data_IF_208098973547
#
_entry.id   IF_208098973547
#
_cell.length_a   1.000
_cell.length_b   1.000
_cell.length_c   1.000
_cell.angle_alpha   90.00
_cell.angle_beta   90.00
_cell.angle_gamma   90.00
#
_symmetry.space_group_name_H-M   'P 1'
#
loop_
_entity.id
_entity.type
_entity.pdbx_description
1 polymer ?
#
# COMPACT_ATOMS: atom_id res chain seq x y z
N UNK A 1 1.01 -5.88 14.34
CA UNK A 1 0.56 -4.49 13.94
C UNK A 1 0.98 -4.48 12.00
N UNK A 2 1.71 -5.39 11.13
CA UNK A 2 1.85 -5.40 10.42
C UNK A 2 0.60 -5.57 9.17
N UNK A 3 0.06 -6.44 9.80
CA UNK A 3 -1.63 -6.92 8.75
C UNK A 3 -2.68 -5.84 8.61
N UNK A 4 -2.94 -5.37 9.27
CA UNK A 4 -3.77 -4.36 9.77
C UNK A 4 -3.69 -3.05 8.72
N UNK A 5 -2.11 -2.62 9.20
CA UNK A 5 -2.06 -1.48 8.47
C UNK A 5 -1.21 -1.88 6.99
N UNK A 6 -1.48 -2.81 6.25
CA UNK A 6 -1.11 -3.24 5.12
C UNK A 6 -2.41 -3.29 4.09
N UNK A 7 -3.49 -4.22 5.27
CA UNK A 7 -4.85 -3.96 4.72
C UNK A 7 -5.19 -2.77 4.52
N UNK A 8 -5.14 -2.30 5.21
CA UNK A 8 -5.67 -0.56 4.92
C UNK A 8 -4.67 0.29 4.05
N UNK A 9 -3.99 -0.10 3.88
CA UNK A 9 -2.56 0.83 2.62
C UNK A 9 -3.32 0.29 1.65
N UNK A 10 -3.62 -0.63 1.03
CA UNK A 10 -4.08 -1.45 0.14
C UNK A 10 -5.41 -0.74 -0.43
N UNK A 11 -6.29 -1.38 0.67
CA UNK A 11 -7.82 -0.57 0.62
C UNK A 11 -7.75 0.79 0.13
N UNK A 12 -7.27 1.80 0.96
CA UNK A 12 -6.55 3.13 0.55
C UNK A 12 -6.85 3.03 -0.94
N UNK A 13 -5.37 2.42 -1.29
CA UNK A 13 -5.19 2.82 -2.81
C UNK A 13 -6.02 1.97 -3.42
N UNK A 14 -6.36 1.00 -3.39
CA UNK A 14 -7.94 0.66 -4.40
C UNK A 14 -8.99 1.81 -4.15
N UNK A 15 -9.41 1.89 -3.12
CA UNK A 15 -10.56 3.51 -3.57
C UNK A 15 -10.25 4.38 -4.01
N UNK A 16 -8.58 5.14 -3.75
CA UNK A 16 -8.38 6.14 -4.55
C UNK A 16 -8.29 5.43 -6.43
N UNK A 17 -7.82 4.59 -6.35
CA UNK A 17 -7.27 3.84 -7.99
C UNK A 17 -9.01 3.82 -8.77
N UNK A 18 -9.84 3.09 -8.01
CA UNK A 18 -11.44 2.97 -8.17
C UNK A 18 -11.61 4.48 -8.53
N UNK A 19 -11.98 5.40 -7.44
CA UNK A 19 -12.13 7.26 -8.03
C UNK A 19 -11.99 7.49 -9.18
N UNK A 20 -10.33 7.38 -9.22
CA UNK A 20 -9.57 8.27 -10.27
C UNK A 20 -9.89 7.41 -11.90
N UNK A 21 -10.59 6.16 -12.05
CA UNK A 21 -11.10 5.56 -13.00
C UNK A 21 -12.49 6.10 -13.61
N UNK A 22 -13.15 6.56 -12.28
CA UNK A 22 -14.46 7.32 -12.43
C UNK A 22 -14.16 9.06 -13.10
N UNK A 23 -13.82 9.83 -11.95
CA UNK A 23 -13.67 11.14 -12.04
C UNK A 23 -12.20 11.84 -12.60
N UNK A 24 -11.21 10.95 -13.25
CA UNK A 24 -10.27 11.50 -13.63
C UNK A 24 -9.12 11.84 -12.56
N UNK A 25 -7.91 11.84 -13.06
CA UNK A 25 -7.11 12.37 -12.05
C UNK A 25 -7.06 13.80 -11.56
N UNK A 26 -7.44 14.68 -12.29
CA UNK A 26 -7.84 16.64 -11.93
C UNK A 26 -8.46 16.40 -10.65
N UNK A 27 -9.65 15.68 -11.23
CA UNK A 27 -11.02 16.12 -9.94
C UNK A 27 -10.69 15.59 -8.52
N UNK A 28 -9.90 14.05 -8.93
CA UNK A 28 -8.96 13.07 -7.56
C UNK A 28 -8.23 14.32 -6.80
N UNK A 29 -6.89 14.88 -7.36
CA UNK A 29 -6.15 15.75 -6.71
C UNK A 29 -6.47 16.98 -5.71
N UNK A 30 -7.57 17.75 -6.74
CA UNK A 30 -8.65 19.19 -6.08
C UNK A 30 -9.45 18.51 -4.95
N UNK A 31 -10.24 17.57 -4.83
CA UNK A 31 -11.37 17.29 -4.22
C UNK A 31 -10.91 16.15 -2.86
N UNK A 32 -9.97 15.38 -3.23
CA UNK A 32 -9.98 14.23 -2.53
C UNK A 32 -8.45 13.40 -2.17
N UNK A 33 -7.64 13.40 -2.89
CA UNK A 33 -6.14 13.12 -2.46
C UNK A 33 -5.44 14.68 -2.64
N UNK A 34 -5.92 15.04 -1.18
CA UNK A 34 -5.42 16.33 -0.78
C UNK A 34 -3.94 16.28 -0.54
N UNK A 35 -2.83 17.06 -0.30
CA UNK A 35 -1.54 17.07 0.10
C UNK A 35 -1.56 15.88 1.70
N UNK A 36 -2.77 17.38 2.52
CA UNK A 36 -2.96 16.51 4.14
C UNK A 36 -3.48 15.11 3.74
N UNK A 37 -4.52 14.53 3.00
CA UNK A 37 -4.71 13.37 2.68
C UNK A 37 -3.12 12.16 2.69
N UNK A 38 -2.52 13.05 1.98
CA UNK A 38 -1.70 11.94 1.18
C UNK A 38 -0.33 11.68 2.43
N UNK A 39 -0.31 12.66 3.07
CA UNK A 39 0.56 13.07 4.45
C UNK A 39 0.43 12.17 5.13
N UNK A 40 -1.20 11.78 5.53
CA UNK A 40 -1.44 11.31 6.67
C UNK A 40 -2.04 9.76 6.09
N UNK A 41 -2.07 9.52 4.44
CA UNK A 41 -2.18 7.79 4.13
C UNK A 41 -0.52 7.35 4.18
N UNK A 42 0.78 8.47 4.03
CA UNK A 42 1.91 7.68 4.27
C UNK A 42 2.25 6.99 5.54
N UNK A 43 1.39 7.43 6.96
CA UNK A 43 1.45 6.53 7.69
C UNK A 43 1.23 5.28 7.73
N UNK A 44 0.30 4.67 7.99
CA UNK A 44 -0.55 3.15 7.82
C UNK A 44 0.85 2.46 6.95
N UNK A 45 1.20 3.15 5.64
CA UNK A 45 2.42 2.78 4.48
C UNK A 45 2.92 2.50 5.13
N UNK A 46 3.66 3.55 5.94
CA UNK A 46 5.12 3.43 6.32
C UNK A 46 5.07 1.92 7.63
N UNK A 47 3.84 2.60 8.62
CA UNK A 47 3.66 1.16 9.66
C UNK A 47 3.63 -0.19 9.00
N UNK A 48 3.00 -0.45 7.94
CA UNK A 48 2.95 -1.49 6.83
C UNK A 48 4.23 -2.43 6.25
N UNK A 49 4.98 -1.14 5.49
CA UNK A 49 6.62 -1.47 5.60
C UNK A 49 7.59 -1.89 6.72
N UNK A 50 7.69 -1.16 7.59
CA UNK A 50 8.51 -1.58 8.99
C UNK A 50 7.80 -2.97 9.68
N UNK A 51 6.46 -2.59 9.64
CA UNK A 51 5.50 -4.04 10.19
C UNK A 51 6.23 -5.00 9.09
N UNK A 52 6.14 -5.21 7.92
CA UNK A 52 6.45 -6.50 7.19
C UNK A 52 7.65 -7.00 7.28
N UNK A 53 8.89 -5.87 7.51
CA UNK A 53 10.22 -6.72 8.21
C UNK A 53 10.57 -6.71 9.45
N UNK A 54 9.67 -6.56 10.45
CA UNK A 54 10.02 -6.58 12.02
C UNK A 54 8.76 -7.96 12.19
N UNK A 55 7.88 -8.14 11.43
CA UNK A 55 7.09 -9.42 11.19
C UNK A 55 7.84 -10.64 10.89
N UNK A 56 8.34 -10.84 9.93
CA UNK A 56 9.03 -11.51 8.78
C UNK A 56 9.09 -13.23 9.70
N UNK A 57 10.03 -12.90 10.47
CA UNK A 57 10.56 -13.80 10.90
C UNK A 57 9.33 -15.07 11.72
N UNK A 58 8.14 -14.29 11.68
CA UNK A 58 7.11 -14.48 12.96
C UNK A 58 5.39 -14.86 11.78
N UNK A 59 5.89 -14.56 10.45
CA UNK A 59 4.74 -15.26 9.01
C UNK A 59 4.92 -16.21 9.03
N UNK A 60 3.72 -17.06 9.24
CA UNK A 60 4.08 -18.80 8.35
C UNK A 60 3.66 -18.66 7.36
N UNK A 61 4.49 -19.05 6.50
CA UNK A 61 4.04 -19.45 4.91
C UNK A 61 3.31 -20.33 4.55
N UNK A 62 2.58 -20.75 3.63
CA UNK A 62 1.73 -22.08 3.68
C UNK A 62 2.77 -22.63 2.60
N UNK A 63 2.90 -21.65 1.04
CA UNK A 63 4.10 -21.69 0.28
C UNK A 63 4.83 -20.54 -0.14
N UNK A 64 5.87 -21.07 -1.04
CA UNK A 64 6.88 -20.28 -1.51
C UNK A 64 6.07 -19.00 -2.63
N UNK A 65 4.44 -19.01 -2.96
CA UNK A 65 4.03 -18.13 -3.62
C UNK A 65 3.56 -16.83 -2.36
N UNK A 66 2.78 -17.21 -1.38
CA UNK A 66 2.59 -16.46 -0.36
C UNK A 66 4.17 -16.03 0.51
N UNK A 67 5.05 -16.52 0.09
CA UNK A 67 7.04 -16.53 0.40
C UNK A 67 6.89 -14.89 -0.52
N UNK A 68 7.36 -15.02 -1.72
CA UNK A 68 7.16 -13.99 -2.52
C UNK A 68 6.16 -13.11 -2.47
N UNK A 69 5.12 -12.62 -2.56
CA UNK A 69 3.20 -12.08 -3.03
C UNK A 69 4.02 -11.36 -1.17
N UNK A 70 4.31 -11.55 -0.49
CA UNK A 70 4.45 -10.86 0.87
C UNK A 70 5.91 -9.98 0.89
N UNK A 71 7.17 -10.58 0.00
CA UNK A 71 8.13 -9.64 0.14
C UNK A 71 7.94 -8.54 -1.05
N UNK A 72 7.18 -8.51 -2.10
CA UNK A 72 6.53 -7.74 -3.26
C UNK A 72 6.12 -6.56 -2.68
N UNK A 73 5.02 -7.16 -1.57
CA UNK A 73 4.29 -6.35 -0.93
C UNK A 73 5.22 -5.37 0.11
N UNK A 74 6.36 -5.66 0.47
CA UNK A 74 7.23 -4.75 1.14
C UNK A 74 8.12 -4.29 0.57
N UNK A 75 8.58 -4.79 -0.79
CA UNK A 75 9.48 -4.21 -1.28
C UNK A 75 8.80 -2.91 -2.23
N UNK A 76 7.32 -3.02 -2.84
CA UNK A 76 6.61 -2.43 -3.05
C UNK A 76 6.14 -0.94 -2.25
N UNK A 77 6.02 -1.36 -1.06
CA UNK A 77 5.69 -0.04 0.07
C UNK A 77 7.07 0.39 0.23
N UNK A 78 8.28 0.00 0.28
CA UNK A 78 9.33 0.62 0.74
C UNK A 78 9.69 1.89 -0.82
N UNK A 79 9.25 1.21 -1.83
CA UNK A 79 9.47 2.31 -2.81
C UNK A 79 8.57 3.22 -2.94
N UNK A 80 7.27 2.97 -2.47
CA UNK A 80 5.89 4.06 -2.53
C UNK A 80 6.00 5.20 -1.53
N UNK A 81 6.47 4.81 0.31
CA UNK A 81 6.91 5.37 1.15
C UNK A 81 7.50 6.99 0.76
N UNK A 82 8.82 7.11 -0.03
CA UNK A 82 9.63 8.25 -0.53
C UNK A 82 8.35 8.92 -1.24
N UNK A 83 7.42 8.51 -2.56
CA UNK A 83 6.71 9.46 -3.30
C UNK A 83 5.73 9.62 -2.58
N UNK A 84 5.30 9.25 -1.19
CA UNK A 84 4.12 9.94 -0.42
C UNK A 84 4.70 10.88 0.48
N UNK A 85 6.27 10.89 1.20
CA UNK A 85 6.76 11.60 1.69
C UNK A 85 7.03 12.69 1.18
N UNK A 86 7.42 13.06 -0.41
CA UNK A 86 8.02 14.15 -0.93
C UNK A 86 6.91 15.00 -1.10
N UNK A 87 4.95 14.26 -0.82
CA UNK A 87 4.00 15.62 -0.54
C UNK A 87 4.65 16.40 0.79
N UNK A 88 5.27 16.11 1.80
CA UNK A 88 5.39 16.78 2.97
C UNK A 88 6.04 17.80 2.85
N UNK A 89 7.20 17.69 1.63
CA UNK A 89 7.74 19.11 1.46
C UNK A 89 7.32 19.29 0.62
N UNK A 90 7.07 19.33 -0.73
CA UNK A 90 6.40 19.80 -2.02
C UNK A 90 4.67 20.46 -1.82
N UNK A 91 4.25 19.93 -0.81
CA UNK A 91 2.77 20.05 -0.32
C UNK A 91 1.54 20.05 -1.42
N UNK A 92 2.33 19.14 -2.80
CA UNK A 92 1.51 19.09 -3.82
C UNK A 92 1.31 17.74 -4.32
N UNK A 93 0.35 16.53 -4.56
CA UNK A 93 0.44 15.49 -5.30
C UNK A 93 0.44 15.25 -6.57
N UNK A 94 0.70 16.34 -7.12
CA UNK A 94 0.35 16.41 -8.32
C UNK A 94 1.59 15.59 -9.56
N UNK A 95 2.46 14.86 -8.44
CA UNK A 95 3.57 13.65 -8.70
C UNK A 95 2.55 12.23 -9.18
N UNK A 96 1.04 12.30 -9.23
CA UNK A 96 0.30 11.19 -9.39
C UNK A 96 0.01 11.40 -11.02
N UNK A 97 -0.28 12.72 -11.55
CA UNK A 97 -0.30 12.87 -12.79
C UNK A 97 0.89 12.12 -14.01
N UNK A 98 2.09 11.94 -13.58
CA UNK A 98 2.84 11.11 -14.43
C UNK A 98 2.19 10.12 -14.60
N UNK A 99 1.56 9.40 -13.67
CA UNK A 99 0.90 7.96 -14.15
C UNK A 99 -0.08 7.57 -14.91
N UNK A 100 0.28 6.93 -15.99
CA UNK A 100 -1.53 7.33 -16.90
C UNK A 100 -2.05 6.73 -16.37
N UNK A 101 -4.06 6.61 -17.17
CA UNK A 101 -4.97 6.18 -15.98
C UNK A 101 -5.04 4.88 -16.26
N UNK A 102 -4.30 3.92 -17.87
CA UNK A 102 -4.17 2.58 -17.49
C UNK A 102 -3.81 1.91 -15.82
N UNK A 103 -2.45 2.78 -15.49
CA UNK A 103 -1.72 2.26 -14.12
C UNK A 103 -2.55 1.92 -13.49
N UNK A 104 -3.66 2.50 -13.64
CA UNK A 104 -4.97 2.37 -12.15
C UNK A 104 -5.79 0.85 -12.37
N UNK A 105 -5.60 0.46 -13.30
CA UNK A 105 -5.99 -1.32 -13.89
C UNK A 105 -4.95 -1.85 -13.28
N UNK A 106 -4.14 -1.94 -13.69
CA UNK A 106 -2.64 -2.34 -12.94
C UNK A 106 -2.98 -2.77 -11.36
N UNK A 107 -2.64 -1.60 -10.93
CA UNK A 107 -2.70 -1.24 -9.71
C UNK A 107 -4.34 -2.21 -9.35
N UNK A 108 -5.21 -2.06 -9.51
CA UNK A 108 -6.13 -2.91 -8.66
C UNK A 108 -5.84 -4.64 -8.91
N UNK A 109 -6.12 -4.98 -10.30
CA UNK A 109 -5.44 -6.42 -10.18
C UNK A 109 -4.50 -6.67 -9.34
N UNK A 110 -3.03 -6.11 -9.33
CA UNK A 110 -2.57 -6.37 -8.19
C UNK A 110 -2.72 -6.32 -6.60
N UNK A 111 -3.31 -5.31 -6.32
CA UNK A 111 -3.26 -4.73 -5.27
C UNK A 111 -4.42 -5.94 -4.75
N UNK A 112 -5.34 -6.34 -5.33
CA UNK A 112 -6.50 -7.34 -5.24
C UNK A 112 -5.40 -8.53 -4.57
N UNK A 113 -4.60 -8.73 -5.63
CA UNK A 113 -4.18 -10.44 -5.35
C UNK A 113 -3.13 -10.42 -3.96
N UNK A 114 -2.55 -8.96 -3.89
CA UNK A 114 -1.97 -8.69 -2.71
C UNK A 114 -3.00 -8.91 -1.17
N UNK A 115 -4.06 -8.44 -0.95
CA UNK A 115 -4.91 -8.07 -0.18
C UNK A 115 -5.79 -9.39 0.14
N UNK A 116 -5.76 -10.19 -1.06
CA UNK A 116 -6.18 -11.78 -0.70
C UNK A 116 -5.27 -12.76 -0.13
N UNK A 117 -3.70 -12.60 -0.33
CA UNK A 117 -2.70 -13.41 0.70
C UNK A 117 -2.47 -12.50 2.04
N UNK A 118 -2.68 -11.34 2.32
CA UNK A 118 -2.36 -10.64 3.01
C UNK A 118 -3.31 -10.83 4.16
N UNK A 119 -4.77 -10.94 3.80
CA UNK A 119 -5.79 -11.67 4.28
C UNK A 119 -5.88 -13.03 5.20
N UNK A 120 -4.91 -14.13 4.36
CA UNK A 120 -4.94 -15.02 4.80
C UNK A 120 -3.63 -15.66 5.44
N UNK A 121 -2.66 -14.56 5.61
CA UNK A 121 -1.66 -14.74 6.39
C UNK A 121 -1.53 -14.87 8.01
N UNK A 122 -0.98 -15.87 8.60
CA UNK A 122 -0.88 -15.72 9.60
C UNK A 122 0.54 -15.25 10.59
N UNK A 123 0.55 -13.98 11.38
CA UNK A 123 1.67 -13.94 12.23
C UNK A 123 1.62 -14.78 13.54
N UNK A 124 2.25 -14.90 14.02
CA UNK A 124 2.76 -15.73 15.16
C UNK A 124 3.17 -15.14 16.07
N UNK A 125 3.19 -14.60 17.16
CA UNK A 125 3.77 -13.75 18.35
C UNK A 125 4.67 -14.13 19.38
N UNK A 126 4.37 -15.33 19.48
CA UNK A 126 5.49 -16.16 20.84
C UNK A 126 5.95 -17.17 19.74
N UNK A 127 7.25 -17.86 19.99
CA UNK A 127 7.67 -18.94 20.39
C UNK A 127 7.53 -19.11 21.29
N UNK A 128 7.01 -20.42 21.25
CA UNK A 128 6.46 -21.48 22.22
C UNK A 128 8.01 -22.58 22.61
N UNK A 129 8.33 -21.99 23.59
CA UNK A 129 9.92 -22.77 24.19
C UNK A 129 9.03 -23.69 25.12
#
# INVERSE_FOLDING_TARGET
MAKPAVLITLGVGVYLHVTRLFIGAELLIEHIYTATFDVVFALPMLAGAIGILTAWKHIVFRNRFEKGITAVTGAYFWVSVPLHVQTWLSQSTDYILIFPKWYSLVFLVYSSLLMLVWQRLKIVTERRS
#
